data_IF_996602327860
#
_entry.id   IF_996602327860
#
_cell.length_a   1.000
_cell.length_b   1.000
_cell.length_c   1.000
_cell.angle_alpha   90.00
_cell.angle_beta   90.00
_cell.angle_gamma   90.00
#
_symmetry.space_group_name_H-M   'P 1'
#
loop_
_entity.id
_entity.type
_entity.pdbx_description
1 polymer ?
#
# COMPACT_ATOMS: atom_id res chain seq x y z
N UNK A 1 -13.09 -12.14 -5.68
CA UNK A 1 -11.93 -11.91 -6.36
C UNK A 1 -12.13 -12.25 -7.73
N UNK A 2 -11.97 -13.12 -8.53
CA UNK A 2 -11.99 -14.02 -9.80
C UNK A 2 -12.82 -12.80 -10.70
N UNK A 3 -13.45 -12.21 -10.47
CA UNK A 3 -14.28 -11.53 -11.16
C UNK A 3 -13.68 -9.98 -11.50
N UNK A 4 -13.16 -9.39 -10.58
CA UNK A 4 -12.14 -8.37 -10.21
C UNK A 4 -11.03 -8.97 -11.33
N UNK A 5 -10.56 -9.36 -11.37
CA UNK A 5 -9.24 -9.96 -11.98
C UNK A 5 -9.59 -10.19 -13.37
N UNK A 6 -10.39 -10.59 -13.99
CA UNK A 6 -10.99 -10.83 -15.34
C UNK A 6 -11.76 -9.94 -16.07
N UNK A 7 -12.02 -8.80 -15.06
CA UNK A 7 -12.43 -7.70 -15.54
C UNK A 7 -11.04 -6.38 -15.87
N UNK A 8 -9.96 -6.42 -14.80
CA UNK A 8 -8.79 -5.70 -15.11
C UNK A 8 -8.54 -6.10 -16.56
N UNK A 9 -8.04 -7.56 -16.55
CA UNK A 9 -7.72 -7.87 -17.96
C UNK A 9 -8.58 -7.54 -19.29
N UNK A 10 -9.66 -7.53 -18.88
CA UNK A 10 -10.40 -7.01 -19.90
C UNK A 10 -10.34 -5.65 -20.54
N UNK A 11 -9.97 -4.70 -19.68
CA UNK A 11 -9.90 -3.31 -19.86
C UNK A 11 -8.61 -3.08 -20.26
N UNK A 12 -7.60 -4.07 -19.68
CA UNK A 12 -6.11 -3.81 -20.39
C UNK A 12 -6.26 -3.55 -21.59
N UNK A 13 -6.89 -4.77 -22.45
CA UNK A 13 -6.91 -5.27 -23.47
C UNK A 13 -7.39 -4.34 -24.32
N UNK A 14 -8.20 -3.97 -24.13
CA UNK A 14 -8.91 -2.31 -24.51
C UNK A 14 -7.80 -1.41 -24.92
N UNK A 15 -6.53 -1.08 -24.25
CA UNK A 15 -5.89 -0.03 -24.44
C UNK A 15 -4.63 -0.62 -25.13
N UNK A 16 -4.51 -2.74 -25.36
CA UNK A 16 -3.07 -2.86 -25.61
C UNK A 16 -2.25 -2.74 -24.49
N UNK A 17 -2.39 -2.82 -23.61
CA UNK A 17 -1.63 -3.32 -22.61
C UNK A 17 -1.76 -4.69 -21.88
N UNK A 18 -0.70 -5.01 -21.00
CA UNK A 18 -1.04 -6.13 -20.04
C UNK A 18 -1.09 -6.07 -18.63
N UNK A 19 -1.61 -6.61 -18.05
CA UNK A 19 -1.01 -6.19 -16.18
C UNK A 19 -0.11 -7.17 -16.09
N UNK A 20 0.54 -6.30 -15.09
CA UNK A 20 1.99 -7.37 -14.83
C UNK A 20 1.57 -8.71 -14.13
N UNK A 21 2.14 -9.81 -14.64
CA UNK A 21 1.62 -10.90 -14.01
C UNK A 21 2.02 -11.24 -12.46
N UNK A 22 1.22 -11.65 -11.95
CA UNK A 22 1.46 -12.16 -10.51
C UNK A 22 1.33 -11.66 -9.72
N UNK A 23 1.31 -10.41 -9.71
CA UNK A 23 0.96 -9.50 -8.18
C UNK A 23 -0.13 -9.73 -7.41
N UNK A 24 0.07 -9.12 -6.66
CA UNK A 24 -1.10 -9.28 -5.48
C UNK A 24 -1.54 -8.26 -4.94
N UNK A 25 -3.14 -7.90 -4.46
CA UNK A 25 -4.05 -6.90 -3.95
C UNK A 25 -4.34 -7.70 -2.51
N UNK A 26 -3.67 -7.59 -1.52
CA UNK A 26 -4.11 -7.62 -0.21
C UNK A 26 -5.40 -7.45 0.62
N UNK A 27 -6.15 -8.19 1.25
CA UNK A 27 -6.47 -7.78 2.73
C UNK A 27 -5.63 -7.34 3.81
N UNK A 28 -5.90 -6.15 4.02
CA UNK A 28 -5.06 -5.70 5.23
C UNK A 28 -6.27 -6.15 6.69
N UNK A 29 -5.52 -6.07 7.62
CA UNK A 29 -6.19 -5.75 9.19
C UNK A 29 -5.06 -5.46 10.21
N UNK A 30 -5.10 -5.15 11.00
CA UNK A 30 -4.31 -4.36 12.11
C UNK A 30 -2.99 -5.25 12.33
N UNK A 31 -1.94 -4.56 12.03
CA UNK A 31 -0.77 -5.53 11.99
C UNK A 31 -0.01 -6.24 10.79
N UNK A 32 -1.18 -6.32 9.46
CA UNK A 32 -0.80 -7.30 8.45
C UNK A 32 -1.33 -6.91 7.76
N UNK A 33 -0.50 -6.02 6.54
CA UNK A 33 -0.46 -6.13 5.46
C UNK A 33 -0.91 -7.05 4.57
N UNK A 34 -0.63 -7.74 4.29
CA UNK A 34 -0.74 -8.98 3.74
C UNK A 34 -1.59 -10.13 4.15
N UNK A 35 -3.01 -9.95 4.30
CA UNK A 35 -3.75 -10.80 4.86
C UNK A 35 -4.31 -11.83 4.29
N UNK A 36 -4.66 -13.03 4.67
CA UNK A 36 -5.26 -14.22 3.92
C UNK A 36 -5.38 -14.18 2.42
N UNK A 37 -7.05 -12.79 2.28
CA UNK A 37 -7.60 -12.76 1.29
C UNK A 37 -6.79 -11.75 -0.12
N UNK A 38 -7.17 -12.68 -1.06
CA UNK A 38 -5.93 -12.18 -2.11
C UNK A 38 -6.82 -11.86 -3.71
N UNK A 39 -6.36 -10.66 -4.20
CA UNK A 39 -6.98 -10.45 -5.74
C UNK A 39 -5.65 -10.72 -6.63
N UNK A 40 -5.83 -11.49 -6.96
CA UNK A 40 -4.44 -11.65 -8.27
C UNK A 40 -4.67 -10.79 -9.21
N UNK A 41 -3.94 -10.12 -9.90
CA UNK A 41 -3.59 -9.44 -10.98
C UNK A 41 -2.86 -10.58 -11.80
N UNK A 42 -3.21 -10.86 -13.45
CA UNK A 42 -2.89 -11.84 -14.12
C UNK A 42 -1.99 -13.04 -13.63
N UNK A 43 -2.46 -13.87 -13.19
CA UNK A 43 -2.01 -14.79 -12.32
C UNK A 43 -1.35 -15.69 -13.32
N UNK A 44 0.10 -16.37 -12.69
CA UNK A 44 0.82 -17.46 -13.27
C UNK A 44 0.31 -18.93 -13.43
N UNK A 45 0.27 -20.14 -13.32
CA UNK A 45 -0.03 -21.14 -13.76
C UNK A 45 -0.42 -21.75 -12.25
N UNK A 46 0.58 -21.53 -11.55
CA UNK A 46 0.71 -21.97 -10.04
C UNK A 46 -0.37 -21.04 -9.39
N UNK A 47 -0.35 -19.70 -9.48
CA UNK A 47 -1.18 -18.68 -8.40
C UNK A 47 -2.92 -19.27 -8.75
N UNK A 48 -3.03 -19.29 -10.29
CA UNK A 48 -4.09 -20.12 -11.11
C UNK A 48 -4.32 -21.22 -9.99
N UNK A 49 -3.71 -22.02 -9.88
CA UNK A 49 -3.74 -23.88 -9.27
C UNK A 49 -4.31 -22.94 -7.67
N UNK A 50 -3.17 -22.18 -6.87
CA UNK A 50 -4.00 -22.29 -5.68
C UNK A 50 -4.69 -20.63 -5.54
N UNK A 51 -5.23 -20.18 -6.18
CA UNK A 51 -6.40 -18.87 -6.44
C UNK A 51 -7.58 -19.55 -6.07
N UNK A 52 -7.81 -19.70 -4.72
CA UNK A 52 -9.04 -19.80 -4.23
C UNK A 52 -9.78 -18.87 -4.21
N UNK A 53 -11.61 -18.83 -4.50
CA UNK A 53 -12.35 -18.18 -4.86
C UNK A 53 -12.86 -17.73 -3.64
N UNK A 54 -12.85 -16.29 -3.62
CA UNK A 54 -12.89 -15.63 -2.19
C UNK A 54 -14.29 -14.28 -2.32
N UNK A 55 -14.94 -14.40 -1.15
CA UNK A 55 -16.25 -13.38 -1.45
C UNK A 55 -15.57 -12.24 -0.39
N UNK A 56 -15.60 -11.05 -1.05
CA UNK A 56 -15.67 -9.95 -0.19
C UNK A 56 -16.53 -10.11 0.76
N UNK A 57 -15.83 -9.46 2.49
CA UNK A 57 -16.84 -9.02 3.48
C UNK A 57 -16.90 -7.77 4.07
N UNK A 58 -18.29 -7.79 4.36
CA UNK A 58 -18.76 -6.49 5.06
C UNK A 58 -17.36 -6.19 6.23
N UNK A 59 -16.80 -4.69 5.82
CA UNK A 59 -15.84 -4.12 7.38
C UNK A 59 -14.71 -5.17 7.45
N UNK A 60 -14.26 -5.40 5.68
CA UNK A 60 -12.80 -5.61 4.88
C UNK A 60 -12.31 -4.54 4.93
N UNK A 61 -11.10 -4.39 4.73
CA UNK A 61 -10.29 -3.47 3.73
C UNK A 61 -9.09 -4.07 3.43
N UNK A 62 -8.77 -3.70 1.93
CA UNK A 62 -8.31 -4.01 0.63
C UNK A 62 -7.02 -2.93 0.45
N UNK A 63 -6.16 -3.36 0.66
CA UNK A 63 -4.92 -2.34 -0.50
C UNK A 63 -4.91 -3.09 -2.10
N UNK A 64 -5.92 -3.09 -2.81
CA UNK A 64 -5.68 -3.01 -4.26
C UNK A 64 -4.37 -1.90 -4.65
N UNK A 65 -3.81 -2.88 -5.47
CA UNK A 65 -2.75 -2.66 -6.22
C UNK A 65 -3.12 -2.98 -7.80
N UNK A 66 -2.91 -2.17 -8.87
CA UNK A 66 -3.43 -1.89 -10.04
C UNK A 66 -2.01 -1.97 -11.11
N UNK A 67 -1.39 -2.51 -11.49
CA UNK A 67 0.48 -2.21 -12.11
C UNK A 67 0.17 -2.99 -13.71
N UNK A 68 0.03 -2.13 -14.93
CA UNK A 68 -0.27 -2.15 -16.17
C UNK A 68 0.79 -1.96 -16.79
N UNK A 69 1.12 -2.66 -17.88
CA UNK A 69 2.69 -2.75 -18.59
C UNK A 69 1.76 -2.25 -19.95
N UNK A 70 2.13 -1.42 -20.87
CA UNK A 70 2.09 -1.02 -22.42
C UNK A 70 3.13 -2.54 -23.04
N UNK A 71 4.05 -3.20 -22.62
CA UNK A 71 4.68 -4.63 -23.08
C UNK A 71 3.77 -5.66 -22.63
N UNK A 72 4.37 -7.09 -22.30
CA UNK A 72 4.14 -7.95 -21.98
C UNK A 72 3.38 -8.13 -20.83
N UNK A 73 4.08 -7.31 -19.88
CA UNK A 73 3.58 -7.64 -18.42
C UNK A 73 4.20 -8.56 -17.72
N UNK A 74 4.95 -9.51 -18.01
CA UNK A 74 6.16 -10.31 -17.55
C UNK A 74 7.43 -9.48 -16.89
N UNK A 75 7.36 -8.71 -16.40
CA UNK A 75 8.58 -8.32 -15.73
C UNK A 75 9.42 -9.33 -15.41
N UNK A 76 10.95 -8.90 -15.32
CA UNK A 76 12.12 -9.74 -14.89
C UNK A 76 12.40 -8.71 -13.77
N UNK A 77 13.24 -10.06 -12.95
CA UNK A 77 14.29 -9.91 -11.96
C UNK A 77 15.28 -8.82 -11.96
N UNK A 78 15.82 -7.83 -11.56
CA UNK A 78 17.05 -7.05 -12.16
C UNK A 78 17.93 -7.68 -11.30
N UNK A 79 19.37 -6.96 -11.51
CA UNK A 79 20.53 -7.06 -10.77
C UNK A 79 20.52 -5.89 -9.59
N UNK A 80 19.65 -4.61 -9.57
CA UNK A 80 19.38 -4.20 -8.71
C UNK A 80 19.09 -4.21 -7.44
N UNK A 81 19.96 -4.33 -6.51
CA UNK A 81 19.90 -4.43 -5.04
C UNK A 81 18.51 -4.26 -4.89
N UNK A 82 18.33 -5.40 -3.94
CA UNK A 82 17.18 -5.16 -3.05
C UNK A 82 17.09 -4.63 -2.00
N UNK A 83 16.16 -3.60 -1.33
CA UNK A 83 16.57 -2.27 -0.26
C UNK A 83 15.57 -2.58 0.50
N UNK A 84 14.20 -3.23 -0.02
CA UNK A 84 13.30 -3.16 0.92
C UNK A 84 12.65 -4.58 1.53
N UNK A 85 12.26 -5.00 2.69
CA UNK A 85 12.27 -6.33 3.02
C UNK A 85 11.33 -6.01 4.31
N UNK A 86 10.59 -7.43 4.46
CA UNK A 86 9.34 -7.02 5.48
C UNK A 86 10.14 -8.58 6.62
N UNK A 87 9.91 -8.13 7.97
CA UNK A 87 10.00 -9.55 8.90
C UNK A 87 8.64 -10.06 8.66
N UNK A 88 8.91 -11.61 8.57
CA UNK A 88 8.29 -13.08 8.57
C UNK A 88 8.01 -13.62 9.80
N UNK A 89 6.62 -14.09 10.61
CA UNK A 89 6.32 -14.57 12.02
C UNK A 89 7.59 -16.46 12.21
N UNK A 90 8.66 -16.43 11.59
CA UNK A 90 9.32 -17.63 11.76
C UNK A 90 10.65 -17.70 12.84
N UNK A 91 10.45 -18.30 13.74
CA UNK A 91 11.31 -18.77 14.59
C UNK A 91 12.79 -19.60 13.98
N UNK A 92 14.05 -18.77 13.91
CA UNK A 92 15.16 -19.58 13.62
C UNK A 92 16.56 -19.03 14.61
N UNK A 93 17.10 -19.70 14.79
CA UNK A 93 18.10 -19.74 15.80
C UNK A 93 18.96 -18.78 14.92
N UNK A 94 19.65 -17.35 14.54
CA UNK A 94 20.73 -16.84 13.83
C UNK A 94 21.88 -17.37 14.42
N UNK A 95 22.66 -17.26 13.32
CA UNK A 95 24.49 -18.08 13.96
C UNK A 95 25.38 -16.50 13.92
N UNK A 96 25.10 -15.63 13.18
CA UNK A 96 25.70 -14.31 13.33
C UNK A 96 25.52 -13.55 14.16
N UNK A 97 26.62 -12.60 14.48
CA UNK A 97 25.91 -11.66 15.51
C UNK A 97 25.49 -10.83 15.25
N UNK A 98 25.74 -9.77 14.28
CA UNK A 98 25.08 -8.85 13.21
C UNK A 98 23.48 -8.83 12.87
N UNK A 99 23.43 -10.44 12.49
CA UNK A 99 22.00 -10.82 12.03
C UNK A 99 21.22 -10.87 13.12
N UNK A 100 21.13 -11.43 14.58
CA UNK A 100 20.65 -10.85 15.31
C UNK A 100 20.73 -10.12 16.25
N UNK A 101 21.52 -9.06 15.74
CA UNK A 101 21.39 -7.45 16.44
C UNK A 101 20.72 -6.29 15.46
N UNK A 102 20.75 -7.19 14.25
CA UNK A 102 20.04 -6.30 12.93
C UNK A 102 17.96 -7.10 12.90
N UNK A 103 18.05 -8.09 13.48
CA UNK A 103 16.75 -8.92 13.34
C UNK A 103 16.07 -7.98 15.13
N UNK A 104 16.44 -8.12 16.06
CA UNK A 104 16.33 -7.82 16.97
C UNK A 104 15.89 -5.94 16.74
N UNK A 105 16.86 -5.27 15.87
CA UNK A 105 16.72 -3.86 15.61
C UNK A 105 15.12 -3.73 14.56
N UNK A 106 14.99 -4.77 13.78
CA UNK A 106 13.84 -4.95 12.76
C UNK A 106 12.54 -5.25 13.66
N UNK A 107 12.37 -5.67 14.83
CA UNK A 107 11.51 -6.75 15.90
C UNK A 107 11.07 -4.84 16.35
N UNK A 108 11.74 -4.11 17.18
CA UNK A 108 11.66 -3.19 17.78
C UNK A 108 11.13 -2.01 16.59
N UNK A 109 11.48 -1.82 15.81
CA UNK A 109 11.54 -0.61 14.98
C UNK A 109 10.33 -0.40 14.25
N UNK A 110 10.14 -2.03 13.13
CA UNK A 110 9.06 -2.39 11.94
C UNK A 110 7.96 -3.35 12.29
N UNK A 111 8.55 -3.81 13.55
CA UNK A 111 7.57 -5.00 14.03
C UNK A 111 7.26 -5.94 12.40
N UNK A 112 5.94 -6.00 11.86
CA UNK A 112 5.77 -6.57 11.12
C UNK A 112 5.60 -5.77 9.64
N UNK A 113 5.92 -4.88 9.45
CA UNK A 113 5.93 -3.77 8.40
C UNK A 113 7.08 -3.95 8.21
N UNK A 114 6.95 -3.72 6.13
CA UNK A 114 7.96 -3.42 5.53
C UNK A 114 8.67 -2.65 5.52
N UNK A 115 10.29 -2.72 5.38
CA UNK A 115 11.19 -1.55 6.01
C UNK A 115 12.13 -1.32 4.69
N UNK A 116 12.72 -0.27 4.97
CA UNK A 116 13.91 -0.17 3.91
C UNK A 116 15.35 0.21 4.63
N UNK A 117 16.14 -0.60 4.20
CA UNK A 117 17.70 -0.91 4.32
C UNK A 117 18.37 0.64 5.08
N UNK A 118 18.13 1.77 4.21
CA UNK A 118 18.24 2.96 4.52
C UNK A 118 18.00 3.64 6.05
N UNK A 119 17.35 2.49 6.77
CA UNK A 119 16.51 3.57 7.92
C UNK A 119 17.11 3.08 8.89
N UNK A 120 18.44 2.31 8.72
CA UNK A 120 19.52 1.70 9.79
C UNK A 120 20.37 2.97 9.69
N UNK A 121 21.02 3.20 10.98
CA UNK A 121 22.06 3.80 11.54
C UNK A 121 23.82 3.66 10.58
N UNK A 122 23.76 2.49 10.96
CA UNK A 122 24.56 1.71 10.12
C UNK A 122 24.25 0.72 9.03
N UNK A 123 24.21 1.38 7.60
CA UNK A 123 24.13 0.44 6.51
C UNK A 123 24.62 -0.85 6.65
N UNK A 124 25.98 -0.31 6.89
CA UNK A 124 27.14 -2.06 6.24
C UNK A 124 26.78 -2.64 6.92
N UNK A 125 26.01 -2.91 8.27
CA UNK A 125 26.00 -4.08 9.17
C UNK A 125 24.52 -4.21 9.26
N UNK A 126 23.72 -3.40 7.95
CA UNK A 126 22.41 -3.89 8.07
C UNK A 126 22.99 -5.02 6.76
N UNK A 127 23.16 -4.39 5.81
CA UNK A 127 23.32 -5.34 4.62
C UNK A 127 24.17 -6.54 4.60
N UNK A 128 25.41 -6.54 6.08
CA UNK A 128 25.89 -8.09 6.34
C UNK A 128 24.51 -9.22 7.18
N UNK A 129 23.48 -8.27 8.08
CA UNK A 129 22.77 -8.75 8.79
C UNK A 129 21.60 -9.60 7.98
N UNK A 130 20.95 -9.21 7.16
CA UNK A 130 20.14 -9.27 5.61
C UNK A 130 20.18 -10.59 5.03
N UNK A 131 21.68 -10.93 4.85
CA UNK A 131 21.88 -11.67 4.04
C UNK A 131 21.21 -13.18 4.58
N UNK A 132 22.11 -13.71 6.23
CA UNK A 132 21.19 -14.90 6.98
C UNK A 132 20.02 -14.43 7.42
N UNK A 133 19.09 -13.60 6.91
CA UNK A 133 17.82 -13.18 8.01
C UNK A 133 16.71 -13.42 6.20
N UNK A 134 17.16 -13.17 5.34
CA UNK A 134 16.30 -13.67 4.13
C UNK A 134 17.02 -14.81 3.59
N UNK A 135 18.26 -15.40 4.13
CA UNK A 135 18.49 -16.72 3.65
C UNK A 135 17.83 -17.56 4.77
N UNK A 136 17.24 -17.86 5.80
CA UNK A 136 16.41 -18.42 6.44
C UNK A 136 14.87 -17.69 6.68
N UNK A 137 14.71 -17.41 5.77
CA UNK A 137 12.88 -16.99 5.82
C UNK A 137 12.34 -16.51 6.79
N UNK A 138 13.13 -15.46 8.24
CA UNK A 138 13.13 -14.69 8.41
C UNK A 138 12.87 -13.15 8.03
N UNK A 139 12.69 -13.08 7.34
CA UNK A 139 12.37 -11.70 6.29
C UNK A 139 12.70 -12.26 4.80
N UNK A 140 11.93 -11.26 4.11
CA UNK A 140 10.95 -11.33 2.56
C UNK A 140 11.55 -10.35 2.04
N UNK A 141 12.54 -10.38 0.73
CA UNK A 141 13.01 -9.35 0.03
C UNK A 141 12.04 -8.99 -0.31
N UNK A 142 12.00 -7.53 -0.94
CA UNK A 142 11.28 -7.05 -1.91
C UNK A 142 11.82 -7.03 -3.40
N UNK A 143 11.76 -7.82 -4.34
CA UNK A 143 13.27 -7.54 -5.23
C UNK A 143 12.93 -6.48 -6.51
N UNK A 144 13.50 -6.09 -7.11
CA UNK A 144 13.25 -4.47 -8.13
C UNK A 144 12.93 -5.40 -9.58
N UNK A 145 11.85 -5.35 -10.25
CA UNK A 145 11.13 -5.60 -11.20
C UNK A 145 11.62 -4.60 -11.71
N UNK A 146 12.02 -4.48 -13.33
CA UNK A 146 11.55 -4.26 -14.62
C UNK A 146 11.05 -5.07 -15.70
N UNK A 147 10.61 -3.82 -16.55
CA UNK A 147 10.10 -4.64 -17.96
C UNK A 147 10.94 -4.49 -18.84
N UNK A 148 10.90 -4.93 -20.06
CA UNK A 148 11.77 -4.36 -21.30
C UNK A 148 12.05 -3.08 -21.11
N UNK A 149 13.39 -2.55 -21.86
CA UNK A 149 13.47 -1.44 -22.12
C UNK A 149 12.71 -0.73 -23.36
N UNK A 150 12.45 0.28 -22.88
CA UNK A 150 11.90 1.15 -23.91
C UNK A 150 9.78 0.82 -23.55
N UNK A 151 9.60 0.35 -22.15
CA UNK A 151 8.08 -0.44 -22.17
C UNK A 151 8.13 0.86 -20.83
N UNK A 152 6.47 1.49 -20.67
CA UNK A 152 5.93 1.87 -19.41
C UNK A 152 5.34 0.80 -18.41
N UNK A 153 5.40 1.46 -17.30
CA UNK A 153 4.40 0.44 -16.33
C UNK A 153 4.02 1.27 -15.57
N UNK A 154 2.73 1.41 -15.51
CA UNK A 154 1.75 2.33 -14.65
C UNK A 154 1.31 1.94 -13.17
N UNK A 155 1.79 1.92 -12.22
CA UNK A 155 1.31 1.48 -10.58
C UNK A 155 0.36 2.31 -10.62
N UNK A 156 -1.16 1.90 -9.90
CA UNK A 156 -2.09 2.52 -8.71
C UNK A 156 -2.26 1.43 -7.67
N UNK A 157 -1.87 2.55 -6.52
CA UNK A 157 -2.31 1.89 -5.42
C UNK A 157 -3.57 2.23 -4.38
N UNK A 158 -4.39 1.78 -4.03
CA UNK A 158 -5.25 2.20 -3.11
C UNK A 158 -5.92 1.31 -2.21
N UNK A 159 -6.77 2.27 -1.10
CA UNK A 159 -7.06 1.46 -0.04
C UNK A 159 -9.10 1.52 0.04
N UNK A 160 -9.13 1.04 0.38
CA UNK A 160 -10.55 0.22 -0.01
C UNK A 160 -11.47 -0.06 1.24
N UNK A 161 -12.36 0.22 1.86
CA UNK A 161 -13.18 0.20 3.07
C UNK A 161 -14.28 -0.56 2.41
N UNK A 162 -14.81 -1.73 3.31
CA UNK A 162 -15.95 -2.36 3.14
C UNK A 162 -17.10 -2.02 3.78
N UNK A 163 -17.66 -0.95 4.00
CA UNK A 163 -19.05 -0.62 4.59
C UNK A 163 -19.76 -1.01 4.25
N UNK A 164 -20.89 -0.95 5.06
CA UNK A 164 -22.70 -1.03 4.82
C UNK A 164 -23.32 -0.46 4.05
N UNK A 165 -22.45 0.84 3.93
CA UNK A 165 -22.59 2.06 2.77
C UNK A 165 -22.35 1.54 1.41
N UNK A 166 -21.30 0.79 1.36
CA UNK A 166 -20.45 0.71 0.05
C UNK A 166 -19.36 0.92 0.64
N UNK A 167 -18.03 0.75 -0.80
CA UNK A 167 -16.84 0.60 -0.70
C UNK A 167 -16.66 2.21 -0.65
N UNK A 168 -15.85 2.59 0.35
CA UNK A 168 -15.53 3.68 0.68
C UNK A 168 -13.89 3.82 0.17
N UNK A 169 -13.54 4.59 -0.56
CA UNK A 169 -11.88 4.72 -0.89
C UNK A 169 -11.36 5.92 -0.06
N UNK A 170 -10.02 5.49 0.62
CA UNK A 170 -9.34 5.98 1.43
C UNK A 170 -8.22 7.20 1.07
N UNK A 171 -7.39 6.41 0.32
CA UNK A 171 -6.18 6.37 -0.29
C UNK A 171 -6.25 6.41 -1.85
N UNK A 172 -5.59 6.62 -2.15
CA UNK A 172 -5.31 6.90 -3.94
C UNK A 172 -4.65 8.76 -4.41
N UNK A 173 -4.03 8.84 -5.15
CA UNK A 173 -3.81 10.08 -6.04
C UNK A 173 -4.78 10.69 -6.56
N UNK A 174 -4.98 11.92 -6.42
CA UNK A 174 -5.43 12.43 -7.70
C UNK A 174 -5.05 12.30 -9.46
N UNK A 175 -5.83 11.93 -10.13
CA UNK A 175 -5.37 11.55 -11.78
C UNK A 175 -6.02 12.73 -12.40
N UNK A 176 -5.26 13.43 -12.89
CA UNK A 176 -5.69 14.86 -14.00
C UNK A 176 -6.46 13.61 -15.07
N UNK A 177 -7.24 13.65 -15.42
CA UNK A 177 -7.24 12.62 -16.86
C UNK A 177 -7.49 13.35 -17.97
N UNK A 178 -7.43 14.88 -17.66
CA UNK A 178 -7.52 15.85 -19.06
C UNK A 178 -5.79 15.40 -19.77
N UNK A 179 -5.47 15.21 -18.79
CA UNK A 179 -3.66 15.33 -19.48
C UNK A 179 -3.25 14.21 -20.03
N UNK A 180 -4.21 13.35 -20.71
CA UNK A 180 -4.17 11.84 -20.93
C UNK A 180 -4.43 11.67 -21.92
N UNK A 181 -4.49 11.91 -23.30
CA UNK A 181 -5.03 11.49 -24.56
C UNK A 181 -5.06 10.19 -24.74
N UNK A 182 -5.31 9.03 -25.28
CA UNK A 182 -5.70 8.02 -25.95
C UNK A 182 -6.24 7.62 -27.20
N UNK A 183 -5.46 7.10 -28.18
CA UNK A 183 -6.09 6.62 -29.26
C UNK A 183 -7.04 5.88 -28.87
N UNK A 184 -6.96 4.84 -28.11
CA UNK A 184 -7.96 3.35 -28.27
C UNK A 184 -9.07 4.13 -26.78
N UNK A 185 -10.03 3.46 -26.93
CA UNK A 185 -11.35 3.68 -25.89
C UNK A 185 -12.33 2.68 -25.89
N UNK A 186 -12.54 2.73 -24.43
CA UNK A 186 -13.20 1.57 -24.47
C UNK A 186 -14.65 1.47 -25.37
N UNK A 187 -14.80 0.37 -25.41
CA UNK A 187 -16.50 0.20 -26.87
C UNK A 187 -17.16 -0.96 -26.21
N UNK A 188 -16.82 -2.15 -25.31
CA UNK A 188 -17.33 -2.81 -24.45
C UNK A 188 -18.73 -1.61 -23.85
N UNK A 189 -20.31 -2.56 -23.98
CA UNK A 189 -21.33 -2.10 -23.28
C UNK A 189 -21.31 -2.20 -21.58
N UNK A 190 -20.78 -3.09 -21.83
CA UNK A 190 -20.65 -3.77 -19.98
C UNK A 190 -19.98 -3.04 -19.00
N UNK A 191 -18.69 -3.00 -19.95
CA UNK A 191 -17.47 -2.18 -19.39
C UNK A 191 -17.91 -0.81 -19.52
N UNK A 192 -18.55 0.20 -19.90
CA UNK A 192 -19.24 1.81 -19.92
C UNK A 192 -20.10 1.85 -18.98
N UNK A 193 -20.62 0.81 -19.03
CA UNK A 193 -22.13 0.67 -17.75
C UNK A 193 -21.25 0.43 -16.31
N UNK A 194 -20.46 -0.10 -16.42
CA UNK A 194 -19.83 -0.56 -15.08
C UNK A 194 -19.24 0.66 -14.64
N UNK A 195 -18.26 1.19 -15.40
CA UNK A 195 -17.48 2.69 -15.73
C UNK A 195 -18.39 4.15 -15.14
N UNK A 196 -19.30 3.94 -15.93
CA UNK A 196 -20.28 4.94 -15.09
C UNK A 196 -20.92 4.70 -13.81
N UNK A 197 -20.64 3.84 -12.90
CA UNK A 197 -22.11 3.21 -12.17
C UNK A 197 -21.52 4.00 -11.16
N UNK A 198 -22.02 4.82 -10.29
CA UNK A 198 -21.56 5.41 -9.23
C UNK A 198 -21.11 4.48 -8.21
N UNK A 199 -19.74 4.17 -7.36
CA UNK A 199 -19.15 3.36 -6.55
C UNK A 199 -19.72 3.85 -4.82
N UNK A 200 -20.22 4.68 -4.85
CA UNK A 200 -21.76 4.80 -3.72
C UNK A 200 -22.82 4.78 -3.61
N UNK A 201 -23.56 4.02 -2.90
CA UNK A 201 -24.86 3.59 -2.83
C UNK A 201 -25.62 5.36 -2.26
N UNK A 202 -26.48 5.54 -3.30
CA UNK A 202 -27.47 6.80 -3.29
C UNK A 202 -28.39 6.67 -2.23
N UNK A 203 -27.94 7.63 -1.03
CA UNK A 203 -29.49 7.00 0.04
C UNK A 203 -30.15 8.03 -0.83
N UNK A 204 -31.39 6.50 -0.93
CA UNK A 204 -32.51 6.89 -0.54
C UNK A 204 -33.54 8.18 0.18
N UNK A 205 -33.42 8.91 -0.36
CA UNK A 205 -34.22 10.29 0.32
C UNK A 205 -35.28 9.33 0.66
N UNK A 206 -35.58 8.99 1.83
CA UNK A 206 -37.10 8.34 1.96
C UNK A 206 -38.14 9.23 1.88
N UNK A 207 -38.83 9.65 1.45
CA UNK A 207 -40.23 10.74 1.32
C UNK A 207 -41.01 10.15 2.19
N UNK A 208 -41.01 10.69 3.54
CA UNK A 208 -41.59 10.59 4.98
C UNK A 208 -43.32 9.84 4.84
N UNK A 209 -43.29 8.71 4.64
CA UNK A 209 -44.78 8.46 5.26
C UNK A 209 -45.24 8.46 7.23
N UNK A 210 -45.50 9.00 7.96
CA UNK A 210 -45.56 8.45 8.93
C UNK A 210 -46.82 7.38 9.63
N UNK A 211 -45.79 6.60 10.62
CA UNK A 211 -46.57 5.65 11.50
C UNK A 211 -45.66 5.12 12.30
N UNK A 212 -46.03 5.18 13.55
CA UNK A 212 -45.81 4.58 14.77
C UNK A 212 -44.95 3.70 15.26
N UNK A 213 -43.92 3.32 16.15
CA UNK A 213 -44.02 1.97 16.58
C UNK A 213 -42.13 1.72 16.83
N UNK A 214 -41.76 2.46 18.03
CA UNK A 214 -40.76 1.93 18.74
C UNK A 214 -39.31 1.12 18.71
N UNK A 215 -38.09 1.54 18.48
CA UNK A 215 -37.12 1.10 19.61
C UNK A 215 -35.79 2.08 19.29
N UNK A 216 -35.58 2.65 20.21
CA UNK A 216 -34.17 3.21 20.40
C UNK A 216 -33.11 2.08 19.99
N UNK A 217 -32.37 2.66 18.53
CA UNK A 217 -30.64 2.27 18.86
C UNK A 217 -30.07 3.87 18.64
N UNK A 218 -28.92 4.00 19.56
CA UNK A 218 -28.41 5.03 19.25
C UNK A 218 -27.58 5.09 18.34
N UNK A 219 -27.81 5.58 17.20
CA UNK A 219 -26.30 6.28 16.12
C UNK A 219 -26.01 7.17 16.95
N UNK A 220 -24.87 7.02 17.06
CA UNK A 220 -23.71 7.58 16.95
C UNK A 220 -23.42 8.40 15.94
N UNK A 221 -23.84 9.65 15.51
CA UNK A 221 -23.60 10.62 14.71
C UNK A 221 -22.74 11.30 13.99
N UNK A 222 -22.57 10.44 12.87
CA UNK A 222 -21.17 11.06 12.10
C UNK A 222 -20.79 12.54 12.19
N UNK A 223 -19.93 12.76 12.31
CA UNK A 223 -19.90 14.11 12.39
C UNK A 223 -19.31 14.63 10.81
N UNK A 224 -20.11 15.77 10.84
CA UNK A 224 -20.50 16.55 9.53
C UNK A 224 -19.20 17.23 9.08
N UNK A 225 -18.11 17.07 8.31
CA UNK A 225 -16.74 17.49 7.97
C UNK A 225 -17.48 18.41 6.65
N UNK A 226 -18.24 19.98 7.44
CA UNK A 226 -17.84 21.31 6.88
C UNK A 226 -16.73 21.71 6.52
N UNK A 227 -15.80 21.69 5.45
CA UNK A 227 -14.87 22.32 5.14
C UNK A 227 -14.87 23.58 5.62
N UNK A 228 -13.94 24.15 6.63
CA UNK A 228 -13.29 25.21 6.19
C UNK A 228 -12.68 25.37 7.69
N UNK A 229 -11.23 24.60 7.93
CA UNK A 229 -10.87 25.54 8.67
C UNK A 229 -9.04 25.82 8.05
N UNK A 230 -8.80 26.96 8.33
CA UNK A 230 -7.80 27.29 7.44
C UNK A 230 -6.88 27.46 8.74
N UNK A 231 -5.77 26.57 8.52
CA UNK A 231 -4.43 26.31 9.40
C UNK A 231 -3.68 27.68 9.01
N UNK A 232 -4.01 28.51 10.11
CA UNK A 232 -3.08 29.51 10.16
C UNK A 232 -1.44 28.92 10.59
N UNK A 233 -0.66 28.97 9.80
CA UNK A 233 1.07 28.76 9.95
C UNK A 233 1.54 30.16 10.85
N UNK A 234 1.63 29.66 12.41
CA UNK A 234 2.29 29.98 13.34
C UNK A 234 3.53 29.92 13.05
N UNK A 235 4.63 31.19 13.21
CA UNK A 235 5.65 31.13 12.84
C UNK A 235 6.34 30.68 13.45
N UNK A 236 7.70 29.91 13.21
CA UNK A 236 8.83 29.01 13.82
C UNK A 236 9.55 30.05 15.03
N UNK A 237 9.53 29.70 15.62
CA UNK A 237 10.04 30.23 17.21
C UNK A 237 12.04 30.01 17.32
N UNK A 238 12.49 31.10 16.83
CA UNK A 238 13.94 31.18 16.93
C UNK A 238 14.26 30.32 17.66
N UNK A 239 15.26 28.98 17.35
CA UNK A 239 15.64 28.31 19.02
C UNK A 239 17.27 29.23 19.02
N UNK A 240 17.13 29.55 20.37
CA UNK A 240 18.38 30.07 21.01
C UNK A 240 19.42 29.11 21.42
N UNK A 241 20.64 29.78 20.28
CA UNK A 241 22.03 29.11 20.61
C UNK A 241 22.42 28.92 22.35
N UNK A 242 22.51 28.58 22.88
CA UNK A 242 23.48 28.63 24.11
C UNK A 242 24.82 28.11 24.19
N UNK A 243 25.50 29.68 23.70
CA UNK A 243 26.76 29.18 23.97
C UNK A 243 27.56 28.81 25.40
N UNK A 244 28.03 27.87 25.43
CA UNK A 244 29.31 27.33 26.72
C UNK A 244 29.96 27.96 26.20
N UNK A 245 30.98 29.31 25.78
CA UNK A 245 31.97 29.68 26.55
C UNK A 245 32.74 29.18 28.06
N UNK A 246 33.37 28.47 28.24
CA UNK A 246 34.05 28.24 29.27
C UNK A 246 35.32 28.69 29.00
N UNK A 247 35.47 29.84 30.16
CA UNK A 247 36.87 30.51 29.67
C UNK A 247 38.10 29.75 30.37
N UNK A 248 39.54 30.13 29.78
CA UNK A 248 40.26 30.11 29.67
C UNK A 248 41.01 30.90 30.89
N UNK A 249 41.73 30.48 32.06
CA UNK A 249 42.45 31.56 33.00
C UNK A 249 42.96 31.99 32.85
N UNK A 250 43.84 33.49 32.80
CA UNK A 250 45.07 33.51 32.88
C UNK A 250 45.46 33.60 34.27
N UNK A 251 47.09 33.50 33.80
CA UNK A 251 48.21 33.55 34.93
C UNK A 251 47.78 34.88 36.22
N UNK A 252 48.40 34.69 37.15
CA UNK A 252 49.01 35.62 37.89
C UNK A 252 50.19 34.75 38.75
N UNK A 253 51.54 35.70 38.86
CA UNK A 253 52.96 34.95 39.09
C UNK A 253 53.18 35.33 40.68
N UNK A 254 53.61 34.49 41.45
CA UNK A 254 55.06 34.45 42.26
C UNK A 254 56.21 33.27 41.88
#
# INVERSE_FOLDING_TARGET
NIAVTQMIDRIANVYHCKPIEGMISYQMSRGIIDGEKKIYLNPNDMQRRDNEKEEFALHEVYAVDVLISSGEGKPRETDIRTTVYKKKDFIYQLRMKSSRAFLSEVEKRFTLMPFTLRHFEDEKRARMGVIECAKHDLVEPYPVYQEKEGEFVLGLKLTVLLMPSGQMKITGLPIDLDLYESEYKVTDSDIKQLLTSSTQKKKKKGTGNSGTGGNAIEMMDAVEDDGKEDFEDEPEQPVKKTASQKAIPAKSES
#
